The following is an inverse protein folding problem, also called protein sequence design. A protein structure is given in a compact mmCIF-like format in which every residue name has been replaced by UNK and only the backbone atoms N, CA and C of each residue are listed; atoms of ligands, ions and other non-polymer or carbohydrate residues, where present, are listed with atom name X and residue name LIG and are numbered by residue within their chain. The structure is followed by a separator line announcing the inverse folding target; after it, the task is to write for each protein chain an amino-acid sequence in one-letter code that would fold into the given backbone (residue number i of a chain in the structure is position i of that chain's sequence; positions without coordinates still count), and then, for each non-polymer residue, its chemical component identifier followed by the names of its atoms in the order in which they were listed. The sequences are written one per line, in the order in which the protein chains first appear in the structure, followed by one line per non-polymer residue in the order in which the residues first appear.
data_IF_227713709108
#
_entry.id   IF_227713709108
#
_cell.length_a   1.000
_cell.length_b   1.000
_cell.length_c   1.000
_cell.angle_alpha   90.00
_cell.angle_beta   90.00
_cell.angle_gamma   90.00
#
_symmetry.space_group_name_H-M   'P 1'
#
loop_
_entity.id
_entity.type
_entity.pdbx_description
1 polymer ?
#
# COMPACT_ATOMS: atom_id res chain seq x y z
N UNK A 1 15.80 12.24 20.76
CA UNK A 1 16.28 10.60 20.10
C UNK A 1 15.19 10.06 19.54
N UNK A 2 15.12 9.59 18.21
CA UNK A 2 14.13 8.05 17.73
C UNK A 2 13.82 7.59 19.21
N UNK A 3 12.56 7.20 18.89
CA UNK A 3 12.03 5.95 19.94
C UNK A 3 11.77 4.69 19.42
N UNK A 4 11.90 3.69 20.13
CA UNK A 4 11.33 2.43 19.49
C UNK A 4 9.90 2.21 18.74
N UNK A 5 8.81 3.00 19.22
CA UNK A 5 7.65 3.37 18.32
C UNK A 5 8.01 3.86 17.25
N UNK A 6 9.11 5.00 16.79
CA UNK A 6 9.34 5.72 15.69
C UNK A 6 9.78 4.43 14.60
N UNK A 7 10.36 3.40 15.49
CA UNK A 7 10.82 2.75 14.81
C UNK A 7 10.77 1.72 13.89
N UNK A 8 9.35 1.01 14.80
CA UNK A 8 8.18 -0.15 14.47
C UNK A 8 7.51 0.94 13.42
N UNK A 9 6.84 2.03 13.18
CA UNK A 9 6.64 3.04 12.24
C UNK A 9 6.98 2.95 11.47
N UNK A 10 8.43 3.51 11.59
CA UNK A 10 9.01 3.29 9.97
C UNK A 10 9.25 1.84 9.52
N UNK A 11 9.36 0.98 10.13
CA UNK A 11 9.67 -0.49 9.58
C UNK A 11 8.26 -1.11 9.33
N UNK A 12 6.85 -0.64 9.48
CA UNK A 12 5.94 -0.87 9.09
C UNK A 12 5.67 -0.27 7.38
N UNK A 13 5.88 1.16 7.37
CA UNK A 13 5.84 2.08 6.29
C UNK A 13 6.78 1.49 5.44
N UNK A 14 8.03 1.39 5.59
CA UNK A 14 9.04 0.45 4.78
C UNK A 14 8.42 -0.91 4.14
N UNK A 15 7.72 -1.84 5.13
CA UNK A 15 7.61 -2.70 4.62
C UNK A 15 6.10 -2.56 3.42
N UNK A 16 5.24 -1.80 3.74
CA UNK A 16 4.55 -1.04 2.91
C UNK A 16 4.72 -0.75 1.27
N UNK A 17 5.74 -0.01 1.55
CA UNK A 17 6.44 0.96 0.48
C UNK A 17 7.46 -0.22 -0.61
N UNK A 18 7.89 -1.05 0.33
CA UNK A 18 8.61 -1.86 -0.33
C UNK A 18 7.62 -2.85 -1.70
N UNK A 19 6.26 -3.52 -0.71
CA UNK A 19 5.62 -4.23 -1.26
C UNK A 19 5.26 -2.98 -2.72
N UNK A 20 4.62 -1.78 -2.62
CA UNK A 20 4.29 -0.66 -3.73
C UNK A 20 5.12 -0.56 -4.26
N UNK A 21 6.76 -0.84 -3.67
CA UNK A 21 7.75 -0.57 -5.35
C UNK A 21 7.87 -1.49 -6.20
N UNK A 22 7.75 -2.83 -5.56
CA UNK A 22 7.54 -4.20 -5.79
C UNK A 22 6.67 -4.24 -6.78
N UNK A 23 5.09 -3.89 -6.43
CA UNK A 23 3.94 -4.23 -7.17
C UNK A 23 3.98 -3.17 -8.61
N UNK A 24 4.68 -1.83 -8.65
CA UNK A 24 5.09 -1.03 -9.49
C UNK A 24 5.99 -1.63 -10.61
N UNK A 25 7.04 -1.72 -9.95
CA UNK A 25 7.70 -2.97 -10.87
C UNK A 25 7.38 -3.95 -12.16
N UNK A 26 6.33 -5.08 -11.09
CA UNK A 26 5.91 -6.00 -11.58
C UNK A 26 4.73 -5.57 -12.81
N UNK A 27 3.81 -4.52 -12.16
CA UNK A 27 2.76 -3.87 -13.07
C UNK A 27 3.73 -2.96 -14.37
N UNK A 28 4.49 -2.43 -14.70
CA UNK A 28 5.13 -1.77 -15.67
C UNK A 28 6.54 -2.34 -16.22
N UNK A 29 6.95 -3.35 -15.67
CA UNK A 29 8.42 -4.26 -16.27
C UNK A 29 7.99 -5.26 -16.04
N UNK A 30 7.13 -6.18 -16.49
CA UNK A 30 7.29 -7.14 -17.31
C UNK A 30 5.91 -8.11 -17.11
N UNK A 31 5.51 -9.41 -17.66
CA UNK A 31 4.25 -9.83 -17.73
C UNK A 31 3.66 -10.26 -16.28
N UNK A 32 3.97 -10.27 -15.05
CA UNK A 32 3.82 -10.97 -14.08
C UNK A 32 2.44 -10.60 -14.31
N UNK A 33 1.45 -9.68 -13.70
CA UNK A 33 0.27 -9.54 -13.77
C UNK A 33 -0.84 -10.12 -15.58
N UNK A 34 -0.12 -10.18 -16.24
CA UNK A 34 -0.73 -10.56 -17.88
C UNK A 34 -1.87 -11.36 -17.62
N UNK A 35 -2.73 -11.53 -17.95
CA UNK A 35 -3.72 -13.18 -18.24
C UNK A 35 -2.61 -13.94 -18.86
N UNK A 36 -2.78 -15.47 -18.02
CA UNK A 36 -2.40 -16.68 -18.62
C UNK A 36 -2.81 -16.48 -19.99
N UNK A 37 -3.94 -16.47 -20.67
CA UNK A 37 -4.31 -16.63 -22.03
C UNK A 37 -3.86 -15.52 -22.66
N UNK A 38 -3.22 -15.52 -23.73
CA UNK A 38 -2.61 -14.82 -24.40
C UNK A 38 -4.21 -13.45 -25.62
N UNK A 39 -5.16 -14.80 -25.88
CA UNK A 39 -6.46 -14.31 -26.40
C UNK A 39 -6.96 -13.08 -25.67
N UNK A 40 -6.99 -13.62 -24.05
CA UNK A 40 -8.17 -12.63 -23.57
C UNK A 40 -6.70 -11.27 -23.06
N UNK A 41 -5.85 -11.38 -23.36
CA UNK A 41 -4.70 -10.27 -22.94
C UNK A 41 -4.94 -9.19 -24.42
N UNK A 42 -5.84 -9.58 -25.67
CA UNK A 42 -4.95 -9.11 -26.85
C UNK A 42 -7.16 -8.06 -26.56
N UNK A 43 -8.02 -8.80 -25.97
CA UNK A 43 -9.37 -8.31 -25.77
C UNK A 43 -9.46 -7.25 -24.99
N UNK A 44 -8.83 -8.08 -23.94
CA UNK A 44 -8.47 -6.72 -22.68
C UNK A 44 -8.02 -5.31 -23.74
N UNK A 45 -7.26 -5.39 -24.26
CA UNK A 45 -6.70 -4.28 -25.10
C UNK A 45 -7.72 -3.16 -26.05
N UNK A 46 -8.22 -4.22 -26.36
CA UNK A 46 -9.52 -3.61 -27.60
C UNK A 46 -10.90 -2.91 -26.83
N UNK A 47 -11.34 -3.64 -25.64
CA UNK A 47 -12.64 -3.45 -25.57
C UNK A 47 -12.53 -2.36 -24.24
N UNK A 48 -13.58 -1.25 -24.09
CA UNK A 48 -13.34 -0.31 -23.15
C UNK A 48 -14.30 -0.36 -21.98
N UNK A 49 -14.26 -0.04 -20.67
CA UNK A 49 -15.38 -0.57 -19.35
C UNK A 49 -16.45 0.23 -20.04
N UNK A 50 -17.53 0.00 -19.69
CA UNK A 50 -19.43 0.70 -19.69
C UNK A 50 -19.24 2.20 -19.53
N UNK A 51 -18.25 3.00 -18.31
CA UNK A 51 -18.37 3.85 -17.84
C UNK A 51 -17.74 5.05 -18.74
N UNK A 52 -17.00 4.44 -19.96
CA UNK A 52 -15.96 5.71 -20.62
C UNK A 52 -15.43 4.45 -22.09
N UNK A 53 -15.41 4.84 -23.43
CA UNK A 53 -14.62 4.72 -24.59
C UNK A 53 -13.63 5.07 -24.34
N UNK A 54 -12.84 6.18 -23.39
CA UNK A 54 -11.62 6.88 -23.63
C UNK A 54 -11.05 5.98 -22.76
N UNK A 55 -10.31 4.79 -22.31
CA UNK A 55 -9.55 4.14 -22.40
C UNK A 55 -10.05 2.76 -22.23
N UNK A 56 -9.27 1.49 -22.19
CA UNK A 56 -9.32 -0.04 -22.27
C UNK A 56 -9.04 -0.65 -21.13
N UNK A 57 -9.93 -1.53 -21.01
CA UNK A 57 -9.33 -2.85 -19.85
C UNK A 57 -8.59 -2.97 -19.04
N UNK A 58 -7.55 -2.70 -20.32
CA UNK A 58 -6.01 -2.63 -20.28
C UNK A 58 -5.45 -1.85 -19.67
N UNK A 59 -5.85 -0.29 -20.45
CA UNK A 59 -5.68 0.88 -19.35
C UNK A 59 -5.57 1.51 -18.57
N UNK A 60 -7.18 0.87 -18.09
CA UNK A 60 -7.77 1.04 -17.01
C UNK A 60 -6.60 0.16 -15.84
N UNK A 61 -6.17 -1.39 -15.99
CA UNK A 61 -6.09 -2.22 -15.28
C UNK A 61 -4.51 -1.76 -14.92
N UNK A 62 -4.06 -1.50 -15.78
CA UNK A 62 -2.41 -0.88 -15.19
C UNK A 62 -2.41 0.55 -14.44
N UNK A 63 -3.86 1.70 -14.87
CA UNK A 63 -3.73 2.71 -14.24
C UNK A 63 -4.41 2.42 -12.47
N UNK A 64 -4.87 1.58 -12.37
CA UNK A 64 -5.38 0.94 -10.91
C UNK A 64 -4.42 0.81 -10.09
N UNK A 65 -3.73 -0.65 -11.01
CA UNK A 65 -2.54 -1.32 -10.42
C UNK A 65 -1.11 -0.14 -10.07
N UNK A 66 -1.51 0.85 -10.82
CA UNK A 66 -0.26 2.15 -10.72
C UNK A 66 -0.55 3.04 -9.12
N UNK A 67 -1.87 2.94 -9.09
CA UNK A 67 -2.60 3.98 -8.73
C UNK A 67 -2.53 3.37 -7.16
N UNK A 68 -2.64 2.00 -7.07
CA UNK A 68 -2.36 1.36 -5.90
C UNK A 68 -1.10 1.04 -4.79
N UNK A 69 -0.19 1.48 -6.20
CA UNK A 69 1.09 1.02 -5.78
C UNK A 69 1.56 2.38 -5.41
N UNK A 70 1.19 3.84 -6.08
CA UNK A 70 1.35 5.15 -5.73
C UNK A 70 1.09 5.20 -4.02
N UNK A 71 -0.49 4.90 -3.98
CA UNK A 71 -0.63 5.06 -2.29
C UNK A 71 0.08 4.28 -1.26
N UNK A 72 0.68 3.02 -1.49
CA UNK A 72 1.40 2.71 -0.48
C UNK A 72 2.33 3.48 -0.72
N UNK A 73 3.48 3.37 -1.72
CA UNK A 73 4.29 4.58 -1.71
C UNK A 73 4.42 5.52 -0.68
N UNK A 74 3.30 6.52 -0.99
CA UNK A 74 2.68 8.02 -0.64
C UNK A 74 2.69 7.60 1.16
N UNK A 75 2.14 6.45 1.40
CA UNK A 75 2.03 5.97 2.97
C UNK A 75 3.50 5.61 3.48
N UNK A 76 4.42 5.36 2.67
CA UNK A 76 5.80 5.13 3.37
C UNK A 76 6.34 6.40 3.29
N UNK A 77 6.25 7.08 2.22
CA UNK A 77 7.02 8.49 2.18
C UNK A 77 6.15 9.15 3.76
N UNK A 78 5.02 9.66 3.48
CA UNK A 78 4.16 10.18 4.80
C UNK A 78 4.36 9.71 6.30
N UNK A 79 4.19 8.50 6.83
CA UNK A 79 4.69 8.17 7.97
C UNK A 79 5.64 7.64 8.29
N UNK A 80 6.93 7.10 7.17
CA UNK A 80 7.76 7.05 7.44
C UNK A 80 8.77 8.35 7.94
N UNK A 81 8.34 9.55 6.72
CA UNK A 81 9.19 10.49 7.49
C UNK A 81 8.37 11.63 9.08
N UNK A 82 7.44 10.96 8.81
CA UNK A 82 6.46 11.70 10.26
C UNK A 82 7.37 11.18 11.52
N UNK A 83 7.46 9.52 11.18
CA UNK A 83 8.06 8.46 12.58
C UNK A 83 9.56 9.22 13.02
N UNK A 84 10.34 9.60 12.04
CA UNK A 84 11.42 9.75 12.03
C UNK A 84 11.83 10.86 11.90
N UNK A 85 11.62 12.27 11.28
CA UNK A 85 12.04 13.24 11.47
C UNK A 85 10.59 14.45 12.33
N UNK A 86 9.33 13.50 12.13
CA UNK A 86 8.71 14.73 12.89
C UNK A 86 7.85 14.05 14.10
N UNK A 87 8.35 12.82 15.36
CA UNK A 87 7.73 12.54 16.20
C UNK A 87 7.42 12.54 16.94
N UNK A 88 7.32 13.69 17.59
CA UNK A 88 6.30 14.79 18.13
C UNK A 88 5.11 15.13 17.96
N UNK A 89 5.32 15.65 16.34
CA UNK A 89 3.79 15.98 15.44
C UNK A 89 3.06 14.43 15.46
N UNK A 90 3.60 13.69 15.09
CA UNK A 90 2.97 12.54 14.64
C UNK A 90 2.21 11.85 15.65
N UNK A 91 3.25 11.16 16.87
CA UNK A 91 2.91 10.69 18.54
C UNK A 91 1.94 11.88 19.08
N UNK A 92 2.15 12.45 19.27
CA UNK A 92 1.32 14.35 19.44
C UNK A 92 -0.24 14.28 18.99
N UNK A 93 -0.32 13.53 17.73
CA UNK A 93 -1.99 13.83 17.15
C UNK A 93 -2.51 12.26 17.20
N UNK A 94 -3.69 12.10 17.46
CA UNK A 94 -4.60 10.85 17.75
C UNK A 94 -5.41 10.68 16.15
N UNK A 95 -5.38 11.56 15.37
CA UNK A 95 -5.62 12.09 14.12
C UNK A 95 -4.80 11.50 12.94
N UNK A 96 -3.47 11.60 13.40
CA UNK A 96 -2.78 11.31 12.33
C UNK A 96 -2.25 9.40 12.81
N UNK A 97 -2.02 9.19 14.13
CA UNK A 97 -1.83 7.75 14.56
C UNK A 97 -3.00 6.85 13.77
N UNK A 98 -4.29 7.65 13.88
CA UNK A 98 -5.39 6.66 13.58
C UNK A 98 -5.58 6.75 12.13
N UNK A 99 -5.01 7.69 11.37
CA UNK A 99 -5.22 7.78 9.79
C UNK A 99 -4.52 6.85 9.47
N UNK A 100 -3.17 6.70 9.98
CA UNK A 100 -2.09 5.62 10.12
C UNK A 100 -2.41 4.16 10.23
N UNK A 101 -3.07 3.87 10.52
CA UNK A 101 -3.84 2.77 11.30
C UNK A 101 -5.17 1.93 9.95
N UNK A 102 -5.80 3.47 10.20
CA UNK A 102 -6.74 2.97 9.53
C UNK A 102 -6.23 2.83 7.56
N UNK A 103 -5.63 3.21 7.01
CA UNK A 103 -5.07 3.06 6.12
C UNK A 103 -4.37 1.55 5.49
N UNK A 104 -3.15 1.16 6.91
CA UNK A 104 -3.00 -0.13 6.71
C UNK A 104 -4.00 -1.13 7.46
N UNK A 105 -5.41 -1.17 8.07
CA UNK A 105 -6.38 -1.81 7.88
C UNK A 105 -7.39 -2.00 6.35
N UNK A 106 -7.68 -0.84 5.96
CA UNK A 106 -7.79 -0.77 4.54
C UNK A 106 -7.73 -1.81 4.04
N UNK A 107 -6.03 -1.32 3.27
CA UNK A 107 -4.74 -2.38 2.74
C UNK A 107 -4.84 -3.81 2.75
N UNK A 108 -4.70 -3.82 4.43
CA UNK A 108 -5.31 -5.69 4.53
C UNK A 108 -6.53 -6.29 4.43
N UNK A 109 -7.44 -5.37 4.59
CA UNK A 109 -8.83 -5.81 4.27
C UNK A 109 -8.95 -6.17 2.76
N UNK A 110 -8.77 -5.15 1.87
CA UNK A 110 -8.65 -5.33 0.12
C UNK A 110 -7.27 -6.40 0.20
N UNK A 111 -6.51 -6.96 0.86
CA UNK A 111 -5.90 -7.64 0.72
C UNK A 111 -5.86 -9.16 0.80
N UNK A 112 -6.63 -9.45 2.07
CA UNK A 112 -7.48 -10.94 2.36
C UNK A 112 -8.70 -10.71 1.15
N UNK A 113 -9.76 -9.92 0.90
CA UNK A 113 -10.51 -9.74 -0.28
C UNK A 113 -10.05 -10.24 -1.49
N UNK A 114 -9.40 -9.76 -1.97
CA UNK A 114 -8.89 -9.77 -3.26
C UNK A 114 -7.35 -10.14 -3.90
N UNK A 115 -6.50 -10.15 -3.08
CA UNK A 115 -5.37 -10.34 -3.61
C UNK A 115 -4.99 -11.91 -2.92
N UNK A 116 -3.48 -12.05 -3.56
CA UNK A 116 -2.88 -13.29 -3.23
C UNK A 116 -2.20 -13.33 -1.84
N UNK A 117 -1.88 -14.41 -1.14
CA UNK A 117 -1.31 -14.13 0.43
C UNK A 117 0.09 -13.81 0.54
N UNK A 118 0.76 -13.23 -0.56
CA UNK A 118 2.20 -12.49 -0.33
C UNK A 118 1.82 -10.82 -0.05
N UNK A 119 1.51 -10.43 -0.63
CA UNK A 119 1.14 -8.79 0.01
C UNK A 119 0.08 -8.64 1.55
N UNK A 120 -0.76 -9.72 1.30
CA UNK A 120 -1.68 -10.20 3.01
C UNK A 120 -0.75 -9.84 3.82
N UNK A 121 0.36 -11.04 3.67
CA UNK A 121 1.14 -11.38 5.02
C UNK A 121 2.10 -10.01 4.61
N UNK A 122 2.59 -9.72 3.99
CA UNK A 122 3.38 -8.06 4.64
C UNK A 122 2.85 -7.29 4.83
N UNK A 123 1.93 -6.80 4.65
CA UNK A 123 1.05 -5.58 5.07
C UNK A 123 0.32 -6.51 6.18
N UNK A 124 -0.19 -7.70 7.09
CA UNK A 124 -0.09 -7.91 8.05
C UNK A 124 0.84 -7.44 8.85
N UNK A 125 1.74 -7.90 8.85
CA UNK A 125 3.05 -7.67 9.69
C UNK A 125 3.28 -6.02 10.21
N UNK A 126 3.27 -5.25 8.57
CA UNK A 126 2.93 -3.94 8.85
C UNK A 126 2.24 -3.50 9.90
N UNK A 127 0.92 -4.20 9.87
CA UNK A 127 -0.46 -3.51 10.94
C UNK A 127 0.16 -4.03 12.00
N UNK A 128 1.00 -5.02 12.21
CA UNK A 128 0.77 -5.78 13.44
C UNK A 128 2.17 -4.64 14.45
N UNK A 129 3.16 -3.98 13.26
CA UNK A 129 4.12 -3.39 13.68
C UNK A 129 4.21 -2.19 13.84
N UNK A 130 3.26 -1.38 13.10
CA UNK A 130 1.89 -0.32 13.32
C UNK A 130 1.51 -0.23 15.00
N UNK A 131 0.47 -1.29 15.02
CA UNK A 131 0.00 -1.79 16.11
C UNK A 131 0.88 -1.47 17.69
N UNK A 132 2.15 -2.01 17.37
CA UNK A 132 3.02 -2.24 18.55
C UNK A 132 3.16 -0.99 18.85
N UNK A 133 3.82 -0.10 18.23
CA UNK A 133 4.74 1.36 17.88
C UNK A 133 3.41 2.29 18.71
N UNK A 134 2.09 1.78 18.66
CA UNK A 134 1.08 2.98 18.92
C UNK A 134 1.16 2.49 20.70
N UNK A 135 0.99 1.01 20.84
CA UNK A 135 0.67 0.41 22.00
C UNK A 135 1.82 0.53 22.98
N UNK A 136 2.95 0.39 22.45
CA UNK A 136 4.49 1.15 23.14
C UNK A 136 4.63 2.73 23.64
N UNK A 137 3.98 3.51 22.84
CA UNK A 137 3.65 4.82 23.16
C UNK A 137 2.72 5.58 24.07
N UNK A 138 1.83 4.35 24.38
CA UNK A 138 0.78 5.19 25.22
C UNK A 138 0.12 5.95 24.56
N UNK A 139 -1.34 5.22 24.49
CA UNK A 139 -2.24 6.43 23.56
C UNK A 139 -2.28 7.54 24.67
N UNK A 140 -2.46 8.84 24.52
CA UNK A 140 -2.62 10.28 25.22
C UNK A 140 -3.60 9.87 25.83
#
# INVERSE_FOLDING_TARGET
MISASSWLVLASALILGLLGAAHWVLTYRGPAFHPRDRALTQRLKEVSPLVSRETTMWRAGLGFHGSHSLGALLFAACFGYLALQQPALFFGSLYLMGLGLTVLTAYFMLARAYWFRVPQLGIGLALVLYGLALSLQGLP
#
